data_IF_927198411146
#
_entry.id   IF_927198411146
#
_cell.length_a   1.000
_cell.length_b   1.000
_cell.length_c   1.000
_cell.angle_alpha   90.00
_cell.angle_beta   90.00
_cell.angle_gamma   90.00
#
_symmetry.space_group_name_H-M   'P 1'
#
loop_
_entity.id
_entity.type
_entity.pdbx_description
1 polymer ?
#
# COMPACT_ATOMS: atom_id res chain seq x y z
N UNK A 1 -7.73 -11.08 -9.55
CA UNK A 1 -8.44 -10.33 -10.82
C UNK A 1 -8.22 -9.20 -11.47
N UNK A 2 -7.21 -8.98 -12.03
CA UNK A 2 -6.66 -7.75 -12.38
C UNK A 2 -7.47 -6.95 -14.11
N UNK A 3 -7.90 -6.43 -13.64
CA UNK A 3 -9.15 -6.03 -15.29
C UNK A 3 -8.02 -4.79 -15.82
N UNK A 4 -6.67 -4.87 -16.14
CA UNK A 4 -5.74 -4.02 -16.51
C UNK A 4 -5.19 -4.71 -17.68
N UNK A 5 -4.88 -6.16 -17.98
CA UNK A 5 -4.31 -6.87 -19.34
C UNK A 5 -5.50 -7.69 -19.88
N UNK A 6 -5.87 -7.15 -20.92
CA UNK A 6 -7.32 -7.75 -21.88
C UNK A 6 -7.28 -9.24 -21.95
N UNK A 7 -7.25 -9.91 -21.33
CA UNK A 7 -7.94 -11.30 -21.60
C UNK A 7 -9.21 -12.16 -21.05
N UNK A 8 -9.10 -11.30 -19.51
CA UNK A 8 -9.91 -12.02 -19.04
C UNK A 8 -11.43 -11.26 -17.73
N UNK A 9 -11.34 -10.01 -19.06
CA UNK A 9 -12.77 -9.02 -18.27
C UNK A 9 -13.98 -9.38 -19.41
N UNK A 10 -14.48 -10.22 -18.94
CA UNK A 10 -16.19 -10.35 -19.21
C UNK A 10 -16.59 -8.87 -18.36
N UNK A 11 -17.24 -7.94 -19.51
CA UNK A 11 -17.54 -6.27 -18.67
C UNK A 11 -18.76 -6.78 -17.88
N UNK A 12 -19.76 -8.00 -17.67
CA UNK A 12 -20.20 -8.15 -16.41
C UNK A 12 -19.49 -8.05 -15.29
N UNK A 13 -18.19 -8.33 -14.49
CA UNK A 13 -17.88 -8.53 -13.64
C UNK A 13 -16.53 -7.19 -13.24
N UNK A 14 -16.11 -7.11 -14.18
CA UNK A 14 -14.98 -5.45 -14.06
C UNK A 14 -16.35 -4.30 -14.01
N UNK A 15 -17.16 -4.20 -14.86
CA UNK A 15 -17.82 -2.86 -15.03
C UNK A 15 -18.85 -2.57 -13.48
N UNK A 16 -19.05 -3.43 -12.74
CA UNK A 16 -19.37 -3.29 -11.38
C UNK A 16 -18.82 -3.27 -10.18
N UNK A 17 -17.26 -2.98 -10.57
CA UNK A 17 -16.69 -3.40 -9.42
C UNK A 17 -16.58 -1.73 -8.68
N UNK A 18 -16.37 -1.89 -7.06
CA UNK A 18 -16.33 -2.90 -6.07
C UNK A 18 -17.54 -3.79 -5.88
N UNK A 19 -18.50 -2.99 -6.12
CA UNK A 19 -19.90 -3.97 -5.68
C UNK A 19 -20.34 -5.46 -6.47
N UNK A 20 -19.68 -5.60 -7.15
CA UNK A 20 -19.84 -7.38 -7.89
C UNK A 20 -18.72 -8.04 -6.95
N UNK A 21 -17.68 -7.59 -5.92
CA UNK A 21 -16.87 -8.09 -5.09
C UNK A 21 -17.29 -7.92 -3.86
N UNK A 22 -17.00 -9.35 -2.77
CA UNK A 22 -17.34 -9.38 -1.38
C UNK A 22 -16.53 -8.24 -1.04
N UNK A 23 -17.76 -7.77 0.45
CA UNK A 23 -17.24 -6.74 1.04
C UNK A 23 -16.19 -7.28 1.41
N UNK A 24 -15.77 -8.51 2.21
CA UNK A 24 -14.90 -8.83 2.90
C UNK A 24 -13.36 -8.83 2.18
N UNK A 25 -13.46 -8.77 0.97
CA UNK A 25 -12.38 -8.57 -0.38
C UNK A 25 -11.99 -7.10 -0.58
N UNK A 26 -12.70 -6.19 -0.53
CA UNK A 26 -12.39 -4.68 -0.68
C UNK A 26 -12.07 -4.18 0.41
N UNK A 27 -11.32 -3.03 0.70
CA UNK A 27 -10.87 -1.72 1.89
C UNK A 27 -11.57 -0.63 0.79
N UNK A 28 -11.91 0.52 1.45
CA UNK A 28 -12.37 1.56 0.95
C UNK A 28 -11.99 2.59 1.45
N UNK A 29 -11.07 3.27 0.88
CA UNK A 29 -10.22 4.58 1.65
C UNK A 29 -10.70 5.50 2.44
N UNK A 30 -10.61 6.08 3.07
CA UNK A 30 -11.27 6.89 3.70
C UNK A 30 -11.86 8.38 3.07
N UNK A 31 -10.62 8.32 2.01
CA UNK A 31 -11.23 9.37 1.08
C UNK A 31 -12.57 9.33 0.11
N UNK A 32 -12.76 7.91 0.46
CA UNK A 32 -14.10 7.44 -0.55
C UNK A 32 -13.90 7.31 -2.05
N UNK A 33 -13.10 8.02 -2.46
CA UNK A 33 -13.12 7.85 -3.98
C UNK A 33 -12.57 6.87 -4.35
N UNK A 34 -11.57 6.76 -3.51
CA UNK A 34 -11.06 4.86 -4.12
C UNK A 34 -10.91 3.76 -3.18
N UNK A 35 -10.88 2.46 -3.77
CA UNK A 35 -10.94 1.56 -2.99
C UNK A 35 -9.82 0.57 -3.65
N UNK A 36 -9.41 -0.42 -2.47
CA UNK A 36 -8.29 -1.22 -3.49
C UNK A 36 -8.51 -2.51 -2.92
N UNK A 37 -8.27 -3.63 -2.73
CA UNK A 37 -8.32 -5.00 -2.47
C UNK A 37 -7.78 -4.78 -0.97
N UNK A 38 -8.03 -5.66 0.08
CA UNK A 38 -7.77 -5.96 1.15
C UNK A 38 -6.61 -6.89 1.29
N UNK A 39 -6.01 -7.83 0.18
CA UNK A 39 -4.37 -7.90 0.26
C UNK A 39 -3.29 -7.16 0.03
N UNK A 40 -3.88 -5.85 -0.31
CA UNK A 40 -3.01 -4.59 -0.81
C UNK A 40 -3.31 -3.04 0.53
N UNK A 41 -3.72 -3.70 1.46
CA UNK A 41 -3.89 -3.51 2.89
C UNK A 41 -2.97 -3.55 3.91
N UNK A 42 -2.02 -2.68 4.13
CA UNK A 42 -0.11 -3.39 4.63
C UNK A 42 0.56 -3.98 3.32
N UNK A 43 1.02 -3.25 2.59
CA UNK A 43 1.64 -4.15 1.33
C UNK A 43 2.78 -3.22 1.62
N UNK A 44 3.39 -2.28 2.72
CA UNK A 44 3.96 -0.90 2.30
C UNK A 44 3.88 -0.02 0.92
N UNK A 45 2.63 0.07 0.10
CA UNK A 45 2.52 0.80 -0.83
C UNK A 45 1.08 1.67 -0.70
N UNK A 46 1.39 2.85 -0.92
CA UNK A 46 -0.18 3.91 -0.81
C UNK A 46 -0.66 4.08 -2.23
N UNK A 47 -1.84 2.82 -2.12
CA UNK A 47 -2.91 2.14 -2.78
C UNK A 47 -3.95 3.58 -2.98
N UNK A 48 -4.00 3.74 -1.94
CA UNK A 48 -4.95 4.80 -1.35
C UNK A 48 -5.08 6.19 -1.84
N UNK A 49 -3.62 6.39 -1.98
CA UNK A 49 -3.02 7.92 -2.27
C UNK A 49 -2.67 9.24 -0.71
N UNK A 50 -3.32 8.52 0.21
CA UNK A 50 -3.30 9.33 1.99
C UNK A 50 -2.58 8.33 2.79
N UNK A 51 -1.91 7.43 2.03
CA UNK A 51 -1.45 6.22 3.54
C UNK A 51 -2.51 5.68 4.51
N UNK A 52 -3.91 5.83 4.21
CA UNK A 52 -4.59 5.46 5.22
C UNK A 52 -4.80 3.54 5.11
N UNK A 53 -4.49 2.86 4.33
CA UNK A 53 -4.01 1.60 3.70
C UNK A 53 -2.91 1.11 4.20
N UNK A 54 -1.74 1.40 4.70
CA UNK A 54 -0.79 1.33 5.68
C UNK A 54 -0.71 2.16 6.90
N UNK A 55 -1.85 2.24 7.51
CA UNK A 55 -1.83 3.18 8.52
C UNK A 55 -1.81 2.09 9.88
N UNK A 56 -1.03 2.93 10.86
CA UNK A 56 -0.94 1.45 12.07
C UNK A 56 -2.41 1.13 12.98
N UNK A 57 -3.06 1.78 12.00
CA UNK A 57 -4.31 2.03 13.08
C UNK A 57 -5.40 0.69 12.59
N UNK A 58 -4.93 0.21 11.18
CA UNK A 58 -5.43 -1.07 10.85
C UNK A 58 -4.16 -1.82 10.69
N UNK A 59 -3.00 -1.91 10.21
CA UNK A 59 -1.85 -2.62 9.95
C UNK A 59 -0.99 -3.20 11.09
N UNK A 60 -0.79 -4.65 11.44
CA UNK A 60 -0.21 -5.08 12.48
C UNK A 60 1.26 -3.79 12.11
N UNK A 61 2.48 -3.87 13.21
CA UNK A 61 3.40 -3.24 13.36
C UNK A 61 4.48 -3.65 12.06
N UNK A 62 4.76 -2.37 11.26
CA UNK A 62 5.64 -2.81 10.43
C UNK A 62 6.64 -3.73 10.54
N UNK A 63 6.56 -4.42 9.54
CA UNK A 63 7.62 -5.59 9.35
C UNK A 63 8.85 -4.81 8.90
N UNK A 64 9.07 -3.66 8.46
CA UNK A 64 10.20 -2.94 8.13
C UNK A 64 10.71 -1.91 9.35
N UNK A 65 11.29 -0.96 8.91
CA UNK A 65 11.85 0.47 9.39
C UNK A 65 10.33 1.80 9.29
N UNK A 66 10.07 1.94 10.49
CA UNK A 66 9.42 3.45 10.54
C UNK A 66 9.98 4.51 10.32
N UNK A 67 9.71 5.49 9.35
CA UNK A 67 10.32 6.97 9.38
C UNK A 67 9.27 7.84 8.86
N UNK A 68 9.86 9.27 8.70
CA UNK A 68 9.50 10.12 7.57
C UNK A 68 9.99 9.55 6.45
N UNK A 69 9.25 9.05 5.18
CA UNK A 69 9.42 8.96 3.91
C UNK A 69 10.09 10.20 3.09
N UNK A 70 10.87 10.09 2.39
CA UNK A 70 11.14 10.71 1.30
C UNK A 70 9.97 10.87 0.44
N UNK A 71 9.49 9.17 -0.17
CA UNK A 71 8.84 8.61 -1.18
C UNK A 71 7.38 8.97 -0.61
N UNK A 72 6.56 9.22 -0.78
CA UNK A 72 4.80 8.96 -0.67
C UNK A 72 4.48 7.73 -0.64
N UNK A 73 5.03 7.21 -1.48
CA UNK A 73 4.72 5.91 -2.06
C UNK A 73 4.95 4.72 -1.19
N UNK A 74 5.48 5.24 0.27
CA UNK A 74 5.88 3.58 0.76
C UNK A 74 5.66 4.05 2.57
N UNK A 75 4.58 5.62 2.62
CA UNK A 75 3.86 5.62 3.82
C UNK A 75 4.20 5.39 5.20
N UNK A 76 5.37 5.73 5.52
CA UNK A 76 6.15 5.95 6.57
C UNK A 76 6.81 4.48 6.85
N UNK A 77 6.67 3.50 6.35
CA UNK A 77 6.88 1.61 6.20
C UNK A 77 7.91 1.34 5.08
N UNK A 78 9.33 1.69 5.45
CA UNK A 78 10.40 0.77 4.74
C UNK A 78 10.78 -0.37 4.67
N UNK A 79 10.64 -1.54 3.90
CA UNK A 79 10.77 -2.67 4.15
C UNK A 79 12.17 -2.98 4.68
N UNK A 80 12.59 -3.83 5.23
CA UNK A 80 13.81 -4.05 5.90
C UNK A 80 15.09 -4.88 4.52
N UNK A 81 14.68 -4.80 3.43
CA UNK A 81 15.04 -4.95 2.47
C UNK A 81 15.96 -3.61 1.52
N UNK A 82 15.60 -2.70 2.06
CA UNK A 82 15.86 -1.56 1.58
C UNK A 82 16.70 -1.15 2.58
N UNK A 83 16.97 -1.18 3.79
CA UNK A 83 18.37 -0.67 4.16
C UNK A 83 19.33 -1.10 3.41
N UNK A 84 20.29 0.00 4.31
CA UNK A 84 21.60 0.61 3.58
C UNK A 84 21.63 0.05 1.77
N UNK A 85 20.38 0.17 1.23
CA UNK A 85 20.65 0.11 -0.25
C UNK A 85 21.09 1.45 -0.85
N UNK A 86 21.43 2.70 -0.03
CA UNK A 86 22.14 3.88 -1.10
C UNK A 86 21.45 4.70 -1.43
N UNK A 87 19.82 4.39 -1.10
CA UNK A 87 18.63 5.57 -1.53
C UNK A 87 18.51 5.74 -0.08
N UNK A 88 18.03 6.91 -0.49
CA UNK A 88 17.42 7.91 0.61
C UNK A 88 15.48 7.06 1.04
N UNK A 89 15.46 6.64 1.02
CA UNK A 89 14.14 6.41 1.61
C UNK A 89 13.89 7.02 2.86
N UNK A 90 14.06 7.56 3.96
CA UNK A 90 13.76 8.07 4.98
C UNK A 90 14.45 9.90 4.64
N UNK A 91 13.26 10.88 5.13
CA UNK A 91 14.51 11.84 5.29
C UNK A 91 15.07 11.95 6.32
N UNK A 92 15.85 11.24 7.84
CA UNK A 92 16.23 11.33 8.28
C UNK A 92 17.79 10.74 7.89
N UNK A 93 17.59 10.00 7.18
CA UNK A 93 18.59 8.95 6.22
C UNK A 93 18.82 7.64 7.67
N UNK A 94 17.62 7.93 8.16
CA UNK A 94 17.73 6.36 9.12
C UNK A 94 17.52 4.91 8.60
N UNK A 95 16.52 5.07 7.75
CA UNK A 95 17.38 3.44 6.68
C UNK A 95 18.92 3.13 6.34
N UNK A 96 19.43 4.39 6.29
CA UNK A 96 20.80 3.73 5.63
C UNK A 96 21.66 3.59 7.34
N UNK A 97 21.69 4.65 7.84
CA UNK A 97 22.15 5.01 9.43
C UNK A 97 21.84 4.23 10.51
N UNK A 98 21.02 3.84 10.33
CA UNK A 98 19.71 2.99 11.87
C UNK A 98 19.71 1.60 11.88
N UNK A 99 19.82 1.40 11.01
CA UNK A 99 19.28 -0.22 10.69
C UNK A 99 20.61 -1.57 11.53
N UNK A 100 19.88 -1.37 12.67
CA UNK A 100 20.09 -2.67 13.64
C UNK A 100 19.08 -3.65 13.57
#
# INVERSE_FOLDING_TARGET
MDCGYGGDESATYCGQMPNSLPPNLIFKCPNQKTWIYVDRVCDTKNDCGDCSDESVSQCPACSGWRCDTVFFADCACIPRSRCRNGIQDCTDWSDENLCD
#
